data_IF_164837134510
#
_entry.id   IF_164837134510
#
_cell.length_a   1.000
_cell.length_b   1.000
_cell.length_c   1.000
_cell.angle_alpha   90.00
_cell.angle_beta   90.00
_cell.angle_gamma   90.00
#
_symmetry.space_group_name_H-M   'P 1'
#
loop_
_entity.id
_entity.type
_entity.pdbx_description
1 polymer ?
#
# COMPACT_ATOMS: atom_id res chain seq x y z
N UNK A 1 -38.05 12.22 -41.99
CA UNK A 1 -37.43 12.13 -40.81
C UNK A 1 -36.13 12.58 -40.36
N UNK A 2 -36.15 13.94 -39.53
CA UNK A 2 -35.33 14.85 -39.37
C UNK A 2 -34.63 14.17 -38.50
N UNK A 3 -33.60 13.37 -38.27
CA UNK A 3 -32.46 13.46 -37.66
C UNK A 3 -31.77 14.76 -36.76
N UNK A 4 -32.19 14.96 -35.35
CA UNK A 4 -31.86 16.09 -34.34
C UNK A 4 -30.65 15.48 -34.58
N UNK A 5 -29.35 16.35 -34.89
CA UNK A 5 -27.55 15.50 -34.28
C UNK A 5 -27.63 16.22 -32.73
N UNK A 6 -27.75 16.92 -32.04
CA UNK A 6 -28.11 17.52 -30.79
C UNK A 6 -28.30 16.90 -29.69
N UNK A 7 -29.41 15.79 -29.82
CA UNK A 7 -29.68 14.86 -29.08
C UNK A 7 -28.34 14.12 -28.65
N UNK A 8 -27.61 13.70 -29.43
CA UNK A 8 -26.20 12.61 -29.29
C UNK A 8 -25.45 13.16 -28.52
N UNK A 9 -25.28 14.45 -28.70
CA UNK A 9 -24.14 15.32 -28.15
C UNK A 9 -24.44 15.47 -26.69
N UNK A 10 -25.56 16.05 -26.45
CA UNK A 10 -26.45 16.15 -24.89
C UNK A 10 -26.45 15.12 -24.06
N UNK A 11 -26.53 13.93 -24.38
CA UNK A 11 -26.83 12.73 -23.62
C UNK A 11 -25.15 11.90 -23.34
N UNK A 12 -24.10 12.13 -25.03
CA UNK A 12 -22.82 12.45 -24.47
C UNK A 12 -22.02 13.11 -23.57
N UNK A 13 -22.22 14.29 -23.25
CA UNK A 13 -22.15 15.35 -22.37
C UNK A 13 -22.37 14.46 -20.59
N UNK A 14 -23.60 14.09 -20.91
CA UNK A 14 -24.41 14.20 -19.48
C UNK A 14 -23.71 12.57 -18.84
N UNK A 15 -23.48 11.77 -19.60
CA UNK A 15 -22.85 10.78 -19.64
C UNK A 15 -21.11 10.56 -18.80
N UNK A 16 -20.74 11.58 -19.47
CA UNK A 16 -19.38 12.39 -18.90
C UNK A 16 -19.03 12.41 -17.57
N UNK A 17 -20.00 13.60 -17.31
CA UNK A 17 -20.50 14.13 -16.21
C UNK A 17 -20.64 13.06 -15.16
N UNK A 18 -21.89 12.33 -15.40
CA UNK A 18 -22.12 11.22 -14.11
C UNK A 18 -20.81 10.15 -13.92
N UNK A 19 -19.90 9.80 -14.74
CA UNK A 19 -18.58 9.38 -14.87
C UNK A 19 -17.49 10.21 -13.91
N UNK A 20 -17.51 11.20 -14.12
CA UNK A 20 -16.63 12.11 -13.20
C UNK A 20 -17.59 12.23 -11.74
N UNK A 21 -18.27 12.65 -11.54
CA UNK A 21 -18.89 12.68 -10.15
C UNK A 21 -18.84 10.92 -9.29
N UNK A 22 -18.76 10.03 -10.25
CA UNK A 22 -18.92 8.59 -9.38
C UNK A 22 -17.10 8.27 -9.06
N UNK A 23 -16.37 9.14 -9.58
CA UNK A 23 -14.86 8.86 -9.49
C UNK A 23 -14.46 9.87 -8.07
N UNK A 24 -15.30 10.76 -8.29
CA UNK A 24 -15.16 11.78 -7.11
C UNK A 24 -15.60 11.68 -6.09
N UNK A 25 -16.27 10.16 -5.84
CA UNK A 25 -16.98 9.63 -4.13
C UNK A 25 -16.20 8.20 -3.94
N UNK A 26 -15.08 8.07 -5.04
CA UNK A 26 -14.19 6.89 -4.39
C UNK A 26 -13.93 6.84 -2.92
N UNK A 27 -14.17 6.24 -2.19
CA UNK A 27 -14.10 6.49 -0.38
C UNK A 27 -12.10 6.08 -0.53
N UNK A 28 -11.46 7.54 -0.13
CA UNK A 28 -9.97 7.00 0.47
C UNK A 28 -9.67 6.82 1.93
N UNK A 29 -8.58 6.34 1.90
CA UNK A 29 -7.85 5.96 3.07
C UNK A 29 -6.33 6.47 3.38
N UNK A 30 -6.11 7.08 4.55
CA UNK A 30 -4.58 8.03 5.02
C UNK A 30 -4.42 6.57 5.87
N UNK A 31 -3.01 5.68 5.23
CA UNK A 31 -1.86 5.04 6.12
C UNK A 31 -0.56 5.68 6.52
N UNK A 32 -0.96 6.14 7.90
CA UNK A 32 0.28 6.81 8.39
C UNK A 32 0.92 5.58 9.23
N UNK A 33 2.30 5.73 8.83
CA UNK A 33 3.51 4.35 8.92
C UNK A 33 4.77 5.41 9.76
N UNK A 34 5.27 4.81 10.16
CA UNK A 34 6.56 4.96 10.97
C UNK A 34 7.70 5.60 10.05
N UNK A 35 7.13 4.81 8.54
CA UNK A 35 7.89 5.96 7.93
C UNK A 35 7.44 6.75 6.74
N UNK A 36 6.70 7.21 7.13
CA UNK A 36 5.52 8.59 6.17
C UNK A 36 3.83 8.01 6.00
N UNK A 37 3.59 8.77 5.09
CA UNK A 37 2.07 8.40 4.53
C UNK A 37 1.75 8.03 3.54
N UNK A 38 0.54 7.29 3.30
CA UNK A 38 0.71 7.25 1.67
C UNK A 38 -1.06 6.92 1.76
N UNK A 39 -2.31 7.52 0.61
CA UNK A 39 -3.49 7.39 0.54
C UNK A 39 -3.82 6.15 -0.48
N UNK A 40 -4.46 5.19 -0.20
CA UNK A 40 -5.31 3.99 -1.17
C UNK A 40 -6.48 4.96 -0.81
N UNK A 41 -6.53 5.02 -2.86
CA UNK A 41 -8.19 4.80 -3.34
C UNK A 41 -9.12 3.64 -3.19
N UNK A 42 -10.12 3.64 -3.09
CA UNK A 42 -10.32 2.43 -2.82
C UNK A 42 -12.03 1.94 -3.61
N UNK A 43 -12.20 0.80 -4.55
CA UNK A 43 -12.99 0.35 -5.35
C UNK A 43 -14.29 -0.25 -5.14
N UNK A 44 -15.36 0.35 -4.48
CA UNK A 44 -16.42 -0.42 -3.76
C UNK A 44 -16.76 -1.12 -4.92
N UNK A 45 -17.24 -0.48 -6.10
CA UNK A 45 -17.87 -1.23 -7.45
C UNK A 45 -17.48 -1.95 -7.97
N UNK A 46 -15.94 -2.31 -8.51
CA UNK A 46 -15.38 -3.62 -8.23
C UNK A 46 -15.02 -4.72 -7.68
N UNK A 47 -14.88 -4.57 -6.19
CA UNK A 47 -14.79 -4.73 -4.80
C UNK A 47 -15.92 -5.27 -3.64
N UNK A 48 -17.14 -5.09 -3.90
CA UNK A 48 -17.26 -4.43 -2.63
C UNK A 48 -17.77 -5.15 -1.27
N UNK A 49 -17.22 -6.57 -1.55
CA UNK A 49 -17.30 -7.50 0.10
C UNK A 49 -15.74 -6.69 0.41
N UNK A 50 -14.51 -7.12 -0.15
CA UNK A 50 -13.25 -6.65 -0.04
C UNK A 50 -13.17 -4.82 0.96
N UNK A 51 -13.97 -4.36 0.12
CA UNK A 51 -13.67 -3.14 0.74
C UNK A 51 -14.78 -2.66 2.15
N UNK A 52 -15.88 -3.28 2.45
CA UNK A 52 -16.63 -2.82 3.01
C UNK A 52 -15.65 -3.87 4.04
N UNK A 53 -15.26 -4.96 3.94
CA UNK A 53 -14.23 -5.96 4.92
C UNK A 53 -13.29 -4.74 5.63
N UNK A 54 -12.37 -4.28 4.49
CA UNK A 54 -11.16 -3.94 4.70
C UNK A 54 -12.00 -2.63 5.71
N UNK A 55 -12.67 -1.44 5.40
CA UNK A 55 -13.77 -0.02 5.94
C UNK A 55 -14.20 -0.92 7.62
N UNK A 56 -14.83 -1.77 7.48
CA UNK A 56 -14.82 -2.32 8.85
C UNK A 56 -13.49 -2.91 10.02
N UNK A 57 -12.84 -3.05 8.90
CA UNK A 57 -11.08 -3.15 10.00
C UNK A 57 -10.58 -1.77 10.34
N UNK A 58 -10.65 -0.96 9.32
CA UNK A 58 -10.39 0.65 9.74
C UNK A 58 -10.98 1.31 10.62
N UNK A 59 -12.19 1.06 10.68
CA UNK A 59 -13.19 1.78 11.63
C UNK A 59 -13.42 1.35 13.43
N UNK A 60 -12.85 -0.04 13.01
CA UNK A 60 -12.23 -0.42 14.42
C UNK A 60 -11.49 -0.59 15.08
N UNK A 61 -10.46 0.25 14.27
CA UNK A 61 -9.03 0.44 14.72
C UNK A 61 -8.30 -0.42 14.81
N UNK A 62 -8.30 -1.66 14.10
CA UNK A 62 -7.53 -3.08 13.90
C UNK A 62 -6.53 -2.54 13.73
N UNK A 63 -6.28 -2.03 12.39
CA UNK A 63 -4.79 -2.25 11.71
C UNK A 63 -3.75 -0.32 12.67
N UNK A 64 -4.31 0.53 13.57
CA UNK A 64 -3.56 0.82 14.89
C UNK A 64 -2.19 0.03 15.54
N UNK A 65 -1.20 0.39 15.38
CA UNK A 65 0.01 -0.12 16.10
C UNK A 65 -0.21 -1.85 15.34
N UNK A 66 -0.18 -1.88 14.22
CA UNK A 66 0.01 -3.34 13.46
C UNK A 66 1.60 -2.98 12.54
N UNK A 67 1.97 -4.15 11.74
CA UNK A 67 3.70 -4.36 11.50
C UNK A 67 3.43 -4.34 9.66
N UNK A 68 3.57 -4.08 8.80
CA UNK A 68 4.26 -4.56 7.70
C UNK A 68 5.34 -5.45 8.04
N UNK A 69 4.95 -6.28 8.27
CA UNK A 69 5.43 -8.08 8.65
C UNK A 69 6.26 -8.46 7.41
N UNK A 70 5.63 -8.65 5.96
CA UNK A 70 6.49 -9.06 5.13
C UNK A 70 7.00 -8.29 4.30
N UNK A 71 8.14 -7.54 3.48
CA UNK A 71 8.56 -6.94 2.59
C UNK A 71 9.50 -7.40 1.46
N UNK A 72 8.97 -7.88 0.34
CA UNK A 72 9.49 -8.92 -0.47
C UNK A 72 9.66 -7.56 -1.77
N UNK A 73 11.47 -7.22 -1.83
CA UNK A 73 11.71 -6.26 -2.51
C UNK A 73 11.53 -6.91 -4.42
N UNK A 74 11.07 -6.07 -5.15
CA UNK A 74 10.70 -5.63 -6.14
C UNK A 74 9.04 -6.64 -6.41
N UNK A 75 8.02 -6.74 -5.28
CA UNK A 75 7.14 -7.90 -5.23
C UNK A 75 5.93 -6.79 -4.74
N UNK A 76 5.99 -7.43 -3.11
CA UNK A 76 4.73 -6.67 -2.77
C UNK A 76 5.60 -6.29 -1.06
N UNK A 77 4.48 -4.96 -0.68
CA UNK A 77 4.17 -5.08 1.13
C UNK A 77 3.78 -5.47 1.87
N UNK A 78 3.58 -6.42 2.86
CA UNK A 78 2.32 -7.05 3.32
C UNK A 78 2.16 -6.26 4.64
N UNK A 79 0.87 -6.92 5.11
CA UNK A 79 0.73 -5.95 6.72
C UNK A 79 -0.88 -5.59 7.28
N UNK A 80 -0.98 -5.00 8.30
CA UNK A 80 -2.46 -4.87 9.02
C UNK A 80 -2.67 -6.41 9.58
N UNK A 81 -2.04 -7.68 9.87
CA UNK A 81 -2.34 -8.80 11.08
C UNK A 81 -1.59 -8.82 12.40
N UNK A 82 -0.40 -8.07 12.16
CA UNK A 82 0.52 -8.50 13.31
C UNK A 82 0.59 -7.19 14.32
N UNK A 83 0.63 -7.21 15.51
CA UNK A 83 0.83 -6.06 16.51
C UNK A 83 2.01 -5.78 16.90
N UNK A 84 2.75 -4.81 16.77
CA UNK A 84 3.91 -4.35 16.65
C UNK A 84 4.57 -4.43 17.88
N UNK A 85 3.57 -4.72 19.38
CA UNK A 85 3.95 -4.77 20.25
C UNK A 85 4.74 -6.38 20.96
N UNK A 86 4.53 -7.44 20.14
CA UNK A 86 4.65 -8.82 20.45
C UNK A 86 4.80 -9.49 19.23
N UNK A 87 4.55 -9.16 18.30
CA UNK A 87 4.49 -9.55 16.70
C UNK A 87 3.43 -10.84 16.52
N UNK A 88 2.22 -10.73 17.64
CA UNK A 88 1.15 -11.80 17.73
C UNK A 88 0.08 -11.22 16.31
N UNK A 89 -0.32 -12.65 15.88
CA UNK A 89 -1.41 -12.56 14.85
C UNK A 89 -2.30 -11.48 15.45
N UNK A 90 -3.42 -10.76 15.31
CA UNK A 90 -4.11 -10.01 15.96
C UNK A 90 -5.67 -11.01 15.80
N UNK A 91 -6.40 -10.96 16.55
CA UNK A 91 -7.73 -11.61 16.40
C UNK A 91 -8.42 -10.92 15.25
N UNK A 92 -8.89 -11.73 14.26
CA UNK A 92 -10.15 -11.45 12.51
C UNK A 92 -11.15 -12.01 12.45
N UNK A 93 -11.91 -11.01 11.97
CA UNK A 93 -13.05 -11.45 11.29
C UNK A 93 -12.80 -12.95 10.72
N UNK A 94 -14.29 -13.57 10.41
CA UNK A 94 -14.61 -14.46 9.56
C UNK A 94 -13.41 -14.10 7.95
N UNK A 95 -13.09 -15.14 7.01
CA UNK A 95 -12.83 -14.93 5.93
C UNK A 95 -13.89 -14.65 5.44
N UNK A 96 -13.27 -13.53 4.36
CA UNK A 96 -14.90 -13.34 3.01
C UNK A 96 -14.76 -13.88 1.69
N UNK A 97 -15.53 -13.92 0.96
CA UNK A 97 -15.57 -14.53 -0.40
C UNK A 97 -14.40 -13.57 -1.29
N UNK A 98 -13.48 -14.91 -1.86
CA UNK A 98 -12.68 -13.48 -2.99
C UNK A 98 -13.24 -12.86 -4.05
N UNK A 99 -12.91 -11.96 -4.64
CA UNK A 99 -13.62 -11.00 -5.72
C UNK A 99 -12.22 -10.96 -6.57
N UNK A 100 -11.30 -11.77 -6.50
CA UNK A 100 -10.31 -11.33 -7.46
C UNK A 100 -10.87 -11.57 -9.31
N UNK A 101 -11.76 -11.99 -9.91
CA UNK A 101 -12.60 -11.89 -10.70
C UNK A 101 -13.21 -10.76 -11.29
N UNK A 102 -12.96 -9.52 -10.67
CA UNK A 102 -13.82 -8.49 -10.71
C UNK A 102 -13.07 -7.55 -11.66
N UNK A 103 -11.95 -8.04 -12.29
CA UNK A 103 -10.95 -7.52 -13.12
C UNK A 103 -9.99 -6.27 -13.40
N UNK A 104 -9.66 -6.24 -12.35
CA UNK A 104 -8.65 -5.47 -11.28
C UNK A 104 -7.40 -6.24 -11.15
N UNK A 105 -6.14 -5.73 -11.65
CA UNK A 105 -5.00 -6.22 -11.88
C UNK A 105 -3.89 -5.76 -10.81
N UNK A 106 -3.26 -6.80 -10.36
CA UNK A 106 -2.14 -6.69 -9.41
C UNK A 106 -1.04 -5.61 -10.14
N UNK A 107 -1.41 -4.89 -10.64
CA UNK A 107 -0.30 -3.79 -11.24
C UNK A 107 1.20 -2.70 -10.01
N UNK A 108 1.33 -2.68 -10.49
CA UNK A 108 2.44 -1.03 -9.06
C UNK A 108 1.64 -0.42 -9.11
N UNK A 109 1.43 -0.07 -7.13
CA UNK A 109 0.47 0.47 -6.83
C UNK A 109 -1.10 0.04 -6.29
N UNK A 110 -1.27 -1.01 -6.73
CA UNK A 110 -2.65 -1.67 -6.87
C UNK A 110 -2.66 -2.33 -5.33
N UNK A 111 -3.37 -2.47 -4.47
CA UNK A 111 -3.55 -2.61 -3.02
C UNK A 111 -4.52 -4.34 -3.02
N UNK A 112 -4.14 -5.08 -2.74
CA UNK A 112 -4.61 -6.60 -2.88
C UNK A 112 -5.02 -7.11 -1.29
N UNK A 113 -5.88 -8.31 -0.95
CA UNK A 113 -6.30 -8.83 -0.09
C UNK A 113 -5.56 -9.72 0.11
N UNK A 114 -4.83 -10.07 0.96
CA UNK A 114 -3.59 -11.13 1.68
C UNK A 114 -4.67 -12.69 1.95
N UNK A 115 -4.22 -13.53 1.47
CA UNK A 115 -4.72 -14.92 1.75
C UNK A 115 -3.72 -16.08 1.90
N UNK A 116 -4.32 -17.54 2.69
CA UNK A 116 -3.47 -18.34 2.34
C UNK A 116 -3.93 -19.28 1.13
N UNK A 117 -3.30 -20.15 1.29
CA UNK A 117 -3.81 -21.39 0.08
C UNK A 117 -5.22 -21.08 -0.42
N UNK A 118 -6.11 -21.52 0.52
CA UNK A 118 -7.47 -21.29 0.67
C UNK A 118 -8.08 -20.17 -0.03
N UNK A 119 -8.76 -20.21 -1.47
CA UNK A 119 -9.04 -19.19 -2.28
C UNK A 119 -9.77 -18.18 -1.09
N UNK A 120 -10.84 -18.44 -0.20
CA UNK A 120 -11.44 -17.55 0.28
C UNK A 120 -11.66 -17.70 1.75
N UNK A 121 -10.23 -17.33 2.10
CA UNK A 121 -9.59 -16.81 3.30
C UNK A 121 -8.82 -15.54 3.83
N UNK A 122 -9.41 -14.84 3.02
CA UNK A 122 -9.09 -13.28 3.24
C UNK A 122 -9.42 -12.87 3.88
N UNK A 123 -8.88 -12.09 5.04
CA UNK A 123 -9.45 -11.10 6.15
C UNK A 123 -9.07 -10.26 6.29
N UNK A 124 -8.39 -9.86 7.39
CA UNK A 124 -7.83 -8.16 7.86
C UNK A 124 -6.27 -7.87 7.28
N UNK A 125 -5.35 -9.36 6.09
CA UNK A 125 -4.31 -8.62 6.13
C UNK A 125 -4.53 -8.34 4.91
N UNK A 126 -3.67 -7.01 3.98
CA UNK A 126 -3.73 -6.58 2.60
C UNK A 126 -2.19 -6.47 2.46
N UNK A 127 -2.02 -5.83 1.25
CA UNK A 127 -0.60 -5.92 0.68
C UNK A 127 -0.27 -4.65 -0.25
N UNK A 128 0.71 -4.14 -0.92
CA UNK A 128 0.53 -3.09 -1.59
C UNK A 128 1.78 -3.70 -2.40
N UNK A 129 1.01 -3.91 -3.80
CA UNK A 129 2.21 -3.78 -5.67
C UNK A 129 3.19 -3.16 -5.11
N UNK A 130 4.82 -3.21 -5.18
CA UNK A 130 5.60 -2.28 -5.43
C UNK A 130 6.25 -2.51 -6.74
N UNK A 131 5.91 -3.65 -7.39
CA UNK A 131 6.16 -4.27 -8.93
C UNK A 131 4.67 -4.57 -9.54
N UNK A 132 4.66 -5.12 -11.21
CA UNK A 132 3.55 -5.50 -11.63
C UNK A 132 3.72 -7.23 -11.69
N UNK A 133 2.69 -7.79 -10.72
CA UNK A 133 3.07 -8.85 -10.61
C UNK A 133 1.52 -10.06 -11.29
N UNK A 134 1.33 -9.67 -12.40
CA UNK A 134 0.51 -10.73 -12.80
C UNK A 134 0.27 -12.08 -12.59
N UNK A 135 1.20 -13.04 -11.82
CA UNK A 135 1.08 -13.74 -11.31
C UNK A 135 0.25 -14.39 -9.79
N UNK A 136 -0.19 -13.07 -9.49
CA UNK A 136 -1.20 -12.76 -8.28
C UNK A 136 -2.52 -12.80 -8.91
N UNK A 137 -2.73 -12.73 -10.31
CA UNK A 137 -3.88 -12.58 -11.04
C UNK A 137 -4.63 -13.42 -11.24
N UNK A 138 -5.86 -13.62 -11.21
CA UNK A 138 -6.47 -14.99 -11.30
C UNK A 138 -6.45 -15.33 -12.53
N UNK A 139 -6.71 -16.80 -12.81
CA UNK A 139 -6.47 -17.27 -14.39
C UNK A 139 -7.98 -18.21 -14.36
N UNK A 140 -7.87 -19.36 -15.51
CA UNK A 140 -9.24 -20.04 -15.41
C UNK A 140 -9.25 -20.99 -14.98
N UNK A 141 -8.24 -21.45 -14.15
CA UNK A 141 -7.72 -22.60 -12.72
C UNK A 141 -7.61 -22.32 -11.90
N UNK A 142 -6.97 -21.12 -11.38
CA UNK A 142 -6.75 -20.36 -10.02
C UNK A 142 -7.31 -19.52 -10.03
N UNK A 143 -7.70 -19.26 -8.48
CA UNK A 143 -8.23 -17.82 -8.16
C UNK A 143 -6.95 -17.52 -7.85
N UNK A 144 -6.86 -15.89 -8.34
CA UNK A 144 -6.04 -14.83 -7.60
C UNK A 144 -6.09 -14.27 -6.31
N UNK A 145 -5.91 -13.24 -6.35
CA UNK A 145 -5.83 -12.39 -5.35
C UNK A 145 -6.55 -10.98 -5.29
N UNK A 146 -7.64 -10.65 -4.67
CA UNK A 146 -8.47 -9.96 -4.66
C UNK A 146 -8.04 -8.45 -4.75
N UNK A 147 -8.28 -7.65 -6.23
CA UNK A 147 -7.19 -6.01 -5.92
C UNK A 147 -8.51 -5.56 -5.82
N UNK A 148 -8.49 -4.31 -4.19
CA UNK A 148 -9.77 -3.98 -4.20
C UNK A 148 -9.54 -2.48 -3.65
N UNK A 149 -8.36 -1.56 -4.36
CA UNK A 149 -8.17 -0.51 -4.58
C UNK A 149 -6.40 -0.13 -5.03
N UNK A 150 -6.00 1.49 -4.70
CA UNK A 150 -5.05 1.28 -5.55
C UNK A 150 -4.45 2.60 -4.38
N UNK A 151 -2.98 3.25 -4.29
CA UNK A 151 -2.33 3.95 -3.98
C UNK A 151 -1.97 5.24 -4.80
N UNK A 152 -2.93 6.63 -4.23
CA UNK A 152 -2.95 7.78 -5.35
C UNK A 152 -1.93 8.67 -4.99
N UNK A 153 -1.82 8.63 -3.67
CA UNK A 153 -0.66 9.40 -3.19
C UNK A 153 0.60 8.96 -2.02
N UNK A 154 1.57 9.37 -2.21
CA UNK A 154 3.00 8.58 -1.60
C UNK A 154 3.28 7.48 -2.25
N UNK A 155 3.28 6.97 -3.39
CA UNK A 155 4.13 5.53 -3.82
C UNK A 155 5.31 5.85 -3.32
N UNK A 156 6.27 7.21 -3.11
CA UNK A 156 7.69 7.49 -2.91
C UNK A 156 7.74 6.65 -1.42
N UNK A 157 6.94 6.27 -0.31
CA UNK A 157 6.34 6.47 0.61
C UNK A 157 6.96 4.42 0.66
N UNK A 158 5.67 4.18 -0.04
CA UNK A 158 5.63 2.27 -0.56
C UNK A 158 6.97 1.89 -0.77
N UNK A 159 7.44 2.67 -1.59
CA UNK A 159 8.81 2.41 -2.33
C UNK A 159 10.10 2.35 -1.35
N UNK A 160 9.69 2.97 -0.53
CA UNK A 160 10.83 3.32 1.06
C UNK A 160 10.61 2.35 1.50
N UNK A 161 9.50 2.03 1.87
CA UNK A 161 9.16 0.43 2.30
C UNK A 161 10.02 -0.31 1.99
N UNK A 162 9.14 -0.36 0.77
CA UNK A 162 9.66 -1.44 -0.14
C UNK A 162 11.16 -1.95 -0.10
N UNK A 163 12.12 -1.04 -0.44
CA UNK A 163 13.41 -0.92 -0.08
C UNK A 163 14.27 -1.59 1.21
N UNK A 164 13.86 -1.42 2.31
CA UNK A 164 14.52 -1.93 3.23
C UNK A 164 14.90 -3.45 3.34
N UNK A 165 15.74 -3.17 4.57
CA UNK A 165 16.68 -4.42 4.62
C UNK A 165 15.57 -5.73 5.24
N UNK A 166 15.57 -6.70 5.03
CA UNK A 166 14.78 -7.62 5.02
C UNK A 166 15.56 -8.86 5.86
N UNK A 167 14.66 -9.72 6.45
CA UNK A 167 15.32 -11.16 7.35
C UNK A 167 14.58 -11.63 8.33
N UNK A 168 15.43 -12.98 8.76
CA UNK A 168 14.25 -13.54 10.01
C UNK A 168 14.13 -12.79 10.95
N UNK A 169 12.89 -12.08 11.79
CA UNK A 169 12.50 -11.34 12.89
C UNK A 169 11.59 -12.07 13.61
N UNK A 170 11.85 -12.01 14.84
CA UNK A 170 10.78 -12.24 16.04
C UNK A 170 10.11 -14.14 15.19
N UNK A 171 8.85 -13.84 15.11
CA UNK A 171 8.26 -15.22 14.22
C UNK A 171 8.49 -15.68 12.98
N UNK A 172 8.81 -14.56 12.18
CA UNK A 172 9.03 -14.30 10.98
C UNK A 172 10.17 -15.02 10.47
N UNK A 173 9.79 -16.02 9.69
CA UNK A 173 11.55 -16.92 9.11
C UNK A 173 12.42 -15.92 8.07
N UNK A 174 11.37 -15.04 7.40
CA UNK A 174 12.45 -14.32 5.99
C UNK A 174 11.08 -13.21 5.81
N UNK A 175 11.65 -12.62 4.75
CA UNK A 175 11.12 -11.06 4.66
C UNK A 175 10.63 -10.28 5.57
N UNK A 176 10.90 -10.15 6.50
CA UNK A 176 10.76 -9.08 7.47
C UNK A 176 11.45 -8.10 8.08
N UNK A 177 11.04 -6.66 7.98
CA UNK A 177 12.16 -5.42 7.90
C UNK A 177 12.76 -5.87 9.77
N UNK A 178 13.99 -5.95 9.21
CA UNK A 178 14.99 -5.72 10.32
C UNK A 178 14.59 -5.04 11.13
N UNK A 179 13.80 -3.59 10.78
CA UNK A 179 13.13 -2.69 11.61
C UNK A 179 12.37 -2.47 11.55
N UNK A 180 11.40 -3.12 12.49
CA UNK A 180 9.54 -2.81 12.53
C UNK A 180 9.15 -1.66 12.06
N UNK A 181 8.69 -1.71 10.96
CA UNK A 181 7.21 -0.58 10.28
C UNK A 181 5.88 -0.56 10.79
N UNK A 182 6.23 0.20 10.87
CA UNK A 182 4.74 0.02 12.42
C UNK A 182 4.03 1.01 11.14
N UNK A 183 2.79 0.48 10.55
CA UNK A 183 1.39 1.01 10.83
C UNK A 183 0.45 1.79 12.15
N UNK A 184 1.00 2.83 12.31
CA UNK A 184 0.14 3.76 13.49
C UNK A 184 -1.04 4.06 13.26
N UNK A 185 -1.75 4.28 12.59
CA UNK A 185 -3.11 4.74 11.78
C UNK A 185 -3.43 4.03 10.54
N UNK A 186 -4.76 3.77 10.08
CA UNK A 186 -5.28 3.81 8.95
C UNK A 186 -6.54 4.65 9.41
N UNK A 187 -7.32 5.76 8.32
CA UNK A 187 -8.13 6.49 9.01
C UNK A 187 -8.90 6.81 7.52
N UNK A 188 -10.06 6.88 7.28
CA UNK A 188 -10.96 7.42 5.99
C UNK A 188 -10.74 8.87 6.32
N UNK A 189 -10.64 9.04 4.72
CA UNK A 189 -10.70 10.43 4.53
C UNK A 189 -11.43 10.80 3.44
N UNK A 190 -12.00 12.31 3.11
CA UNK A 190 -12.17 13.08 2.01
C UNK A 190 -11.63 12.96 1.24
N UNK A 191 -12.29 12.90 -0.14
CA UNK A 191 -11.59 13.53 -1.06
C UNK A 191 -10.76 14.57 -1.29
N UNK A 192 -11.66 15.68 -0.61
CA UNK A 192 -11.68 17.12 -0.84
C UNK A 192 -9.84 17.07 0.12
N UNK A 193 -9.71 16.08 1.46
CA UNK A 193 -8.74 16.05 2.45
C UNK A 193 -7.40 15.61 2.01
N UNK A 194 -7.63 14.71 0.88
CA UNK A 194 -6.12 14.21 0.04
C UNK A 194 -5.64 14.86 -0.96
N UNK A 195 -6.23 16.22 -1.09
CA UNK A 195 -5.34 17.19 -1.61
C UNK A 195 -4.30 18.47 -0.92
N UNK A 196 -4.79 18.32 0.67
CA UNK A 196 -3.50 18.70 1.37
C UNK A 196 -1.98 18.22 1.09
N UNK A 197 -1.12 19.16 1.13
CA UNK A 197 -0.15 18.51 1.24
C UNK A 197 0.51 18.06 2.86
N UNK A 198 0.59 16.71 2.62
CA UNK A 198 1.36 16.31 4.11
C UNK A 198 2.30 17.44 4.52
N UNK A 199 2.81 17.25 5.76
CA UNK A 199 3.15 18.53 6.87
C UNK A 199 4.93 17.72 6.88
N UNK A 200 5.57 18.09 5.80
CA UNK A 200 7.24 17.89 5.56
C UNK A 200 7.60 17.97 6.89
N UNK A 201 7.78 16.16 6.75
CA UNK A 201 8.92 15.55 8.06
C UNK A 201 10.00 16.96 8.19
N UNK A 202 10.17 17.21 9.43
CA UNK A 202 11.31 18.01 9.79
C UNK A 202 12.83 17.87 9.19
N UNK A 203 13.40 18.58 8.41
CA UNK A 203 14.53 18.15 7.83
C UNK A 203 15.68 17.78 9.48
N UNK A 204 16.60 16.61 8.67
CA UNK A 204 17.41 16.41 9.48
C UNK A 204 18.22 17.62 9.99
N UNK A 205 18.39 18.32 11.41
CA UNK A 205 18.85 19.45 11.61
C UNK A 205 20.64 19.19 11.11
N UNK A 206 20.85 19.96 10.79
CA UNK A 206 22.63 20.07 10.27
C UNK A 206 23.49 19.87 11.03
N UNK A 207 23.91 19.05 11.48
CA UNK A 207 24.91 18.48 12.55
C UNK A 207 26.20 19.49 12.11
N UNK A 208 26.32 20.55 13.06
CA UNK A 208 27.71 21.73 12.64
C UNK A 208 28.40 20.87 12.46
N UNK A 209 29.48 21.04 11.40
CA UNK A 209 30.70 20.91 10.86
C UNK A 209 31.95 20.96 12.31
N UNK A 210 31.86 19.17 12.43
CA UNK A 210 33.48 19.15 13.52
C UNK A 210 34.36 19.49 13.09
N UNK A 211 35.15 19.72 13.75
CA UNK A 211 36.84 20.02 13.47
C UNK A 211 37.62 19.37 12.39
N UNK A 212 38.49 19.96 11.34
CA UNK A 212 38.81 19.21 10.40
C UNK A 212 39.82 18.29 10.81
N UNK A 213 40.09 16.94 10.58
CA UNK A 213 40.91 15.83 10.89
C UNK A 213 42.29 16.60 10.33
N UNK A 214 43.39 16.44 10.83
CA UNK A 214 44.88 16.56 10.67
C UNK A 214 45.42 15.50 9.50
N UNK A 215 45.78 15.93 7.83
CA UNK A 215 46.06 15.42 7.09
C UNK A 215 47.47 14.49 7.48
N UNK A 216 46.77 13.22 6.97
CA UNK A 216 47.75 11.41 7.56
C UNK A 216 49.20 12.11 6.97
N UNK A 217 49.74 11.54 7.64
CA UNK A 217 51.65 11.08 7.17
C UNK A 217 51.69 10.34 5.56
N UNK A 218 52.12 10.69 4.69
CA UNK A 218 53.12 10.07 3.73
C UNK A 218 53.61 8.51 4.02
N UNK A 219 52.90 7.31 3.11
CA UNK A 219 53.85 6.40 3.44
C UNK A 219 54.91 6.27 2.50
N UNK A 220 55.92 5.87 3.29
CA UNK A 220 57.65 5.70 2.49
C UNK A 220 57.44 4.47 1.60
N UNK A 221 58.52 5.70 0.34
CA UNK A 221 58.65 5.06 -1.21
C UNK A 221 59.42 3.53 -0.96
N UNK A 222 58.35 2.46 -1.22
CA UNK A 222 59.53 1.44 -1.41
C UNK A 222 60.78 1.18 -2.44
N UNK A 223 62.01 0.86 -2.08
CA UNK A 223 63.06 0.53 -3.00
C UNK A 223 63.10 -0.12 -4.02
N UNK A 224 63.33 0.07 -5.69
CA UNK A 224 63.68 -0.81 -6.38
C UNK A 224 64.66 -1.87 -5.75
N UNK A 225 64.21 -3.58 -6.13
CA UNK A 225 65.02 -4.40 -6.40
C UNK A 225 64.67 -5.41 -7.48
#
# INVERSE_FOLDING_TARGET
>A
MQYHPWRWLAAALLALNIASALAANAPRVRVTTSMGQFVIELNPERAPLTVANFLRYVREGHYTDTLFHRVVGNFVIQGGGHAASDMRLKPAHDAIFNESGNGLQNKRGAVGLARSDAPHSGNAQFYVNIADNPDLDPVATRWGYAVFGRVVEGMDVVDRIGAVATGTVGPFKSDAPIKPIVIQKIEEIDAAAAAAPAPSAPAPASSGAGPALPPLPAAPSSPAH
#
